data_IF_863751007096
#
_entry.id   IF_863751007096
#
_cell.length_a   1.000
_cell.length_b   1.000
_cell.length_c   1.000
_cell.angle_alpha   90.00
_cell.angle_beta   90.00
_cell.angle_gamma   90.00
#
_symmetry.space_group_name_H-M   'P 1'
#
loop_
_entity.id
_entity.type
_entity.pdbx_description
1 polymer ?
#
# COMPACT_ATOMS: atom_id res chain seq x y z
N UNK A 1 -30.22 -67.65 -51.03
CA UNK A 1 -29.29 -66.70 -50.95
C UNK A 1 -29.73 -65.72 -49.69
N UNK A 2 -28.88 -66.29 -49.24
CA UNK A 2 -28.55 -65.44 -47.73
C UNK A 2 -28.09 -63.97 -47.74
N UNK A 3 -28.78 -62.94 -47.25
CA UNK A 3 -28.06 -61.62 -47.06
C UNK A 3 -28.27 -61.51 -44.96
N UNK A 4 -27.12 -61.28 -44.89
CA UNK A 4 -26.14 -61.27 -43.53
C UNK A 4 -26.89 -59.88 -42.66
N UNK A 5 -27.11 -60.31 -41.57
CA UNK A 5 -27.99 -59.17 -40.21
C UNK A 5 -26.75 -58.67 -39.76
N UNK A 6 -26.31 -57.33 -40.19
CA UNK A 6 -25.08 -56.32 -39.98
C UNK A 6 -25.84 -55.70 -38.53
N UNK A 7 -24.90 -56.14 -37.21
CA UNK A 7 -24.86 -55.94 -35.81
C UNK A 7 -23.92 -54.56 -36.40
N UNK A 8 -24.33 -53.55 -35.74
CA UNK A 8 -23.09 -51.86 -35.52
C UNK A 8 -23.20 -52.15 -33.74
N UNK A 9 -21.80 -52.88 -33.18
CA UNK A 9 -21.64 -52.39 -31.88
C UNK A 9 -20.48 -51.25 -31.79
N UNK A 10 -21.08 -50.12 -31.43
CA UNK A 10 -20.23 -48.66 -31.04
C UNK A 10 -20.53 -47.93 -29.95
N UNK A 11 -20.23 -48.30 -28.64
CA UNK A 11 -20.21 -47.66 -27.38
C UNK A 11 -19.16 -46.36 -27.75
N UNK A 12 -19.69 -45.40 -28.30
CA UNK A 12 -19.09 -44.23 -28.41
C UNK A 12 -19.11 -43.50 -27.34
N UNK A 13 -18.27 -44.11 -25.97
CA UNK A 13 -18.24 -43.47 -24.98
C UNK A 13 -17.61 -41.93 -24.80
N UNK A 14 -18.74 -41.02 -24.88
CA UNK A 14 -18.65 -39.36 -24.71
C UNK A 14 -17.80 -39.38 -23.82
N UNK A 15 -16.35 -39.34 -23.79
CA UNK A 15 -15.08 -38.87 -23.09
C UNK A 15 -15.18 -37.07 -23.16
N UNK A 16 -16.34 -36.55 -22.45
CA UNK A 16 -16.41 -35.44 -21.71
C UNK A 16 -14.79 -35.13 -20.98
N UNK A 17 -14.26 -34.11 -21.94
CA UNK A 17 -13.32 -33.50 -21.49
C UNK A 17 -13.60 -32.35 -20.69
N UNK A 18 -13.66 -32.74 -19.01
CA UNK A 18 -13.76 -31.66 -18.40
C UNK A 18 -13.06 -31.16 -18.47
N UNK A 19 -12.98 -29.95 -19.24
CA UNK A 19 -11.34 -28.71 -19.15
C UNK A 19 -11.56 -28.20 -18.07
N UNK A 20 -10.72 -28.77 -16.95
CA UNK A 20 -10.65 -28.14 -15.56
C UNK A 20 -10.26 -26.64 -15.75
N UNK A 21 -10.87 -25.57 -16.02
CA UNK A 21 -10.24 -24.17 -16.03
C UNK A 21 -9.34 -23.88 -14.42
N UNK A 22 -8.49 -24.45 -13.99
CA UNK A 22 -7.49 -24.15 -13.29
C UNK A 22 -7.12 -22.78 -13.28
N UNK A 23 -8.05 -21.51 -13.43
CA UNK A 23 -7.56 -20.13 -12.85
C UNK A 23 -6.64 -20.04 -12.04
N UNK A 24 -5.61 -20.53 -11.93
CA UNK A 24 -4.41 -20.51 -11.11
C UNK A 24 -3.90 -18.87 -11.45
N UNK A 25 -5.11 -17.89 -10.73
CA UNK A 25 -4.69 -16.63 -10.54
C UNK A 25 -2.96 -16.56 -9.72
N UNK A 26 -2.61 -15.58 -10.35
CA UNK A 26 -0.76 -15.55 -9.91
C UNK A 26 -0.84 -15.69 -8.57
N UNK A 27 -0.17 -16.56 -8.04
CA UNK A 27 -0.54 -17.28 -6.75
C UNK A 27 0.64 -16.49 -6.17
N UNK A 28 -0.27 -15.25 -5.12
CA UNK A 28 0.86 -14.66 -3.86
C UNK A 28 0.63 -15.51 -2.58
N UNK A 29 1.97 -16.30 -2.55
CA UNK A 29 1.95 -17.19 -1.07
C UNK A 29 1.85 -16.58 -0.16
N UNK A 30 2.18 -15.08 -0.06
CA UNK A 30 2.39 -14.79 0.93
C UNK A 30 0.41 -14.27 1.53
N UNK A 31 -0.32 -13.88 0.60
CA UNK A 31 -1.64 -13.64 0.67
C UNK A 31 -2.55 -14.71 1.62
N UNK A 32 -1.74 -16.19 1.14
CA UNK A 32 -2.32 -17.27 1.70
C UNK A 32 -2.21 -17.15 3.20
N UNK A 33 -1.36 -16.57 4.07
CA UNK A 33 -1.63 -16.72 5.57
C UNK A 33 -2.05 -15.91 6.00
N UNK A 34 -2.36 -16.51 7.55
CA UNK A 34 -3.24 -16.02 8.07
C UNK A 34 -2.80 -14.09 8.39
N UNK A 35 -3.89 -13.52 8.84
CA UNK A 35 -3.27 -12.45 9.11
C UNK A 35 -2.61 -11.82 10.13
N UNK A 36 -2.37 -12.61 10.96
CA UNK A 36 -1.80 -12.75 12.40
C UNK A 36 -0.21 -12.79 12.00
N UNK A 37 0.23 -13.93 11.10
CA UNK A 37 1.54 -14.15 10.49
C UNK A 37 2.04 -12.68 9.34
N UNK A 38 0.82 -12.29 8.77
CA UNK A 38 0.94 -11.26 8.24
C UNK A 38 1.33 -9.36 8.62
N UNK A 39 0.50 -9.49 9.83
CA UNK A 39 0.83 -8.10 10.57
C UNK A 39 2.36 -8.60 11.37
N UNK A 40 3.04 -9.41 11.87
CA UNK A 40 4.58 -9.94 12.00
C UNK A 40 5.30 -9.42 11.12
N UNK A 41 4.77 -9.65 9.77
CA UNK A 41 5.72 -9.32 8.72
C UNK A 41 5.69 -7.59 8.60
N UNK A 42 4.33 -7.11 8.48
CA UNK A 42 4.22 -6.04 8.62
C UNK A 42 4.81 -5.23 9.64
N UNK A 43 4.73 -5.51 10.99
CA UNK A 43 5.38 -4.87 11.97
C UNK A 43 7.06 -5.08 11.94
N UNK A 44 7.69 -6.17 11.44
CA UNK A 44 9.27 -6.13 11.13
C UNK A 44 10.00 -5.19 9.85
N UNK A 45 9.12 -5.08 8.77
CA UNK A 45 8.97 -4.32 7.60
C UNK A 45 9.06 -3.04 8.16
N UNK A 46 8.04 -2.38 8.80
CA UNK A 46 7.21 -1.09 8.95
C UNK A 46 8.50 -0.52 10.74
N UNK A 47 7.98 -1.34 11.34
CA UNK A 47 8.81 -1.11 13.23
C UNK A 47 9.60 -0.42 13.10
N UNK A 48 10.88 -0.80 12.29
CA UNK A 48 12.32 -0.02 12.34
C UNK A 48 12.45 0.92 11.55
N UNK A 49 11.62 1.23 10.88
CA UNK A 49 11.45 2.60 9.91
C UNK A 49 11.97 3.97 10.78
N UNK A 50 13.25 4.73 10.28
CA UNK A 50 12.80 6.05 10.68
C UNK A 50 13.05 7.15 9.31
N UNK A 51 12.32 7.67 9.13
CA UNK A 51 12.29 8.51 8.19
C UNK A 51 12.66 9.84 8.54
N UNK A 52 14.22 10.30 7.85
CA UNK A 52 14.45 11.78 8.67
C UNK A 52 14.80 12.61 6.99
N UNK A 53 14.32 13.57 7.20
CA UNK A 53 13.80 14.61 6.28
C UNK A 53 14.60 16.07 6.67
N UNK A 54 16.14 15.99 5.36
CA UNK A 54 16.63 16.92 5.88
C UNK A 54 16.06 18.22 4.34
N UNK A 55 15.79 17.44 3.60
CA UNK A 55 15.63 18.49 1.98
C UNK A 55 14.00 18.89 1.93
N UNK A 56 13.68 20.06 1.45
CA UNK A 56 12.83 19.80 0.45
C UNK A 56 11.94 18.98 0.18
N UNK A 57 12.61 17.68 -0.64
CA UNK A 57 11.66 16.67 -0.94
C UNK A 57 11.74 15.51 -0.11
N UNK A 58 10.42 16.16 0.16
CA UNK A 58 9.65 15.09 1.67
C UNK A 58 8.76 13.68 0.54
N UNK A 59 10.01 13.15 -0.14
CA UNK A 59 9.73 11.78 -0.34
C UNK A 59 9.81 11.12 1.12
N UNK A 60 9.06 9.38 1.60
CA UNK A 60 9.40 8.19 1.83
C UNK A 60 10.25 7.44 0.75
N UNK A 61 11.98 8.12 0.47
CA UNK A 61 12.58 7.08 -0.57
C UNK A 61 13.12 5.78 -0.06
N UNK A 62 12.28 4.94 1.67
CA UNK A 62 12.87 4.02 1.46
C UNK A 62 12.21 2.68 1.07
N UNK A 63 13.03 1.50 0.82
CA UNK A 63 12.83 0.37 0.00
C UNK A 63 11.58 -0.49 1.20
N UNK A 64 10.83 -0.17 2.37
CA UNK A 64 10.02 -0.17 2.96
C UNK A 64 8.73 -0.10 2.42
N UNK A 65 7.95 1.14 1.91
CA UNK A 65 7.33 1.18 1.24
C UNK A 65 6.94 0.42 -0.46
N UNK A 66 8.00 -0.43 -1.16
CA UNK A 66 7.84 -1.15 -2.00
C UNK A 66 6.50 -2.10 -1.40
N UNK A 67 6.42 -2.58 -0.37
CA UNK A 67 5.56 -3.62 -0.24
C UNK A 67 3.69 -3.00 -0.65
N UNK A 68 3.90 -1.88 -0.33
CA UNK A 68 2.63 -1.18 -0.73
C UNK A 68 2.18 -1.16 -2.31
N UNK A 69 3.00 -1.22 -3.07
CA UNK A 69 3.53 -1.51 -5.03
C UNK A 69 3.07 -2.78 -5.40
N UNK A 70 3.61 -3.82 -4.55
CA UNK A 70 3.30 -5.19 -4.92
C UNK A 70 1.78 -5.74 -5.57
N UNK A 71 0.65 -5.84 -4.18
CA UNK A 71 -0.85 -5.82 -4.12
C UNK A 71 -1.57 -5.00 -4.14
N UNK A 72 -2.73 -4.84 -4.32
CA UNK A 72 -4.03 -3.94 -4.26
C UNK A 72 -4.49 -4.57 -3.02
N UNK A 73 -4.16 -5.58 -2.62
CA UNK A 73 -4.62 -6.51 -1.06
C UNK A 73 -3.73 -5.47 0.28
N UNK A 74 -2.41 -6.09 -0.38
CA UNK A 74 -1.35 -5.29 0.34
C UNK A 74 -1.42 -3.96 0.40
N UNK A 75 -1.72 -2.98 -0.40
CA UNK A 75 -1.66 -1.49 -0.29
C UNK A 75 -3.18 -1.05 0.77
N UNK A 76 -4.14 -2.20 0.86
CA UNK A 76 -4.59 -1.72 1.37
C UNK A 76 -5.25 -2.09 2.95
N UNK A 77 -4.27 -3.11 3.58
CA UNK A 77 -3.72 -3.68 4.62
C UNK A 77 -2.35 -2.92 5.42
N UNK A 78 -1.81 -2.52 4.33
CA UNK A 78 -0.55 -1.86 4.93
C UNK A 78 -0.75 -0.35 4.75
N UNK A 79 -1.43 0.80 3.93
CA UNK A 79 -0.91 1.70 3.34
C UNK A 79 -1.33 2.71 4.76
N UNK A 80 -1.36 2.48 5.60
CA UNK A 80 -1.55 3.15 7.08
C UNK A 80 -0.21 2.69 8.22
N UNK A 81 0.17 1.71 8.08
CA UNK A 81 1.45 1.14 8.62
C UNK A 81 2.36 1.66 8.85
N UNK A 82 2.62 2.25 7.57
CA UNK A 82 4.68 2.74 7.77
C UNK A 82 4.10 4.00 8.28
N UNK A 83 2.71 4.91 8.77
CA UNK A 83 2.67 5.98 9.33
C UNK A 83 2.45 5.54 10.70
N UNK A 84 1.79 4.90 11.84
CA UNK A 84 1.90 4.28 12.57
C UNK A 84 2.69 4.17 13.07
N UNK A 85 3.88 3.11 12.54
CA UNK A 85 4.55 2.01 13.27
C UNK A 85 6.01 2.70 12.98
N UNK A 86 6.46 4.06 12.03
CA UNK A 86 7.43 4.53 11.51
C UNK A 86 7.83 6.04 12.57
N UNK A 87 9.07 6.35 12.73
CA UNK A 87 9.34 7.58 13.27
C UNK A 87 9.89 8.40 12.28
N UNK A 88 8.95 9.71 12.06
CA UNK A 88 9.67 10.89 11.10
C UNK A 88 10.12 12.22 11.96
N UNK A 89 11.39 12.01 11.41
CA UNK A 89 12.40 13.00 11.88
C UNK A 89 12.30 14.49 10.62
N UNK A 90 12.07 15.40 11.30
CA UNK A 90 12.24 16.54 10.32
C UNK A 90 13.63 17.89 11.02
N UNK A 91 14.47 18.15 10.27
CA UNK A 91 15.29 19.53 10.66
C UNK A 91 14.58 20.78 10.40
N UNK A 92 13.57 21.15 9.79
CA UNK A 92 12.96 22.20 9.54
C UNK A 92 11.13 22.14 9.67
N UNK A 93 10.81 22.97 9.51
CA UNK A 93 8.90 23.07 9.51
C UNK A 93 8.93 23.64 8.42
N UNK A 94 9.56 23.97 6.82
CA UNK A 94 8.88 24.05 5.54
C UNK A 94 9.19 22.13 5.04
N UNK A 95 9.66 21.17 5.08
CA UNK A 95 9.13 20.08 5.14
C UNK A 95 8.07 19.61 5.43
N UNK A 96 7.75 20.13 6.74
CA UNK A 96 6.60 19.51 7.77
C UNK A 96 5.23 19.56 7.04
N UNK A 97 5.29 21.02 6.72
CA UNK A 97 4.02 21.66 6.10
C UNK A 97 3.66 20.65 4.67
N UNK A 98 4.85 20.58 3.85
CA UNK A 98 4.46 19.61 2.48
C UNK A 98 4.43 18.64 3.00
N UNK A 99 4.77 17.79 4.12
CA UNK A 99 4.72 16.24 3.93
C UNK A 99 3.53 15.87 4.31
N UNK A 100 2.78 17.32 5.45
CA UNK A 100 1.11 17.08 6.10
C UNK A 100 0.29 17.29 4.81
N UNK A 101 0.68 18.57 4.14
CA UNK A 101 -0.58 18.82 2.81
C UNK A 101 -0.84 17.72 2.46
N UNK A 102 0.45 16.77 1.77
CA UNK A 102 0.49 15.67 1.07
C UNK A 102 -0.29 14.37 1.61
N UNK A 103 -0.73 14.45 2.69
CA UNK A 103 -1.29 13.27 3.05
C UNK A 103 -2.84 13.23 3.32
N UNK A 104 -3.43 12.21 3.47
CA UNK A 104 -4.88 11.85 3.46
C UNK A 104 -5.22 11.90 4.81
N UNK A 105 -6.56 12.76 5.45
CA UNK A 105 -7.00 13.22 6.96
C UNK A 105 -6.54 11.59 7.85
N UNK A 106 -6.62 10.31 7.46
CA UNK A 106 -6.61 9.06 7.37
C UNK A 106 -5.24 9.16 7.98
N UNK A 107 -4.10 9.41 6.74
CA UNK A 107 -2.80 9.10 6.73
C UNK A 107 -2.60 9.80 8.24
N UNK A 108 -2.55 11.38 8.62
CA UNK A 108 -2.57 12.15 8.98
C UNK A 108 -2.94 11.83 11.18
N UNK A 109 -3.69 11.31 10.59
CA UNK A 109 -4.37 10.85 11.96
C UNK A 109 -3.66 9.28 12.57
N UNK A 110 -3.13 8.81 11.87
CA UNK A 110 -2.22 7.18 11.91
C UNK A 110 -0.63 7.78 12.10
N UNK A 111 -0.77 9.20 12.30
CA UNK A 111 0.82 9.30 12.61
C UNK A 111 1.15 9.77 14.09
N UNK A 112 2.08 8.83 14.74
CA UNK A 112 2.28 8.79 15.90
C UNK A 112 3.31 9.74 16.52
N UNK A 113 4.26 9.26 15.79
CA UNK A 113 5.80 9.97 16.55
C UNK A 113 5.97 10.76 14.90
N UNK A 114 5.69 12.22 15.47
CA UNK A 114 6.65 12.76 14.75
C UNK A 114 8.20 14.07 15.37
N UNK A 115 8.85 13.76 15.07
CA UNK A 115 10.45 14.81 15.70
C UNK A 115 10.59 15.56 15.26
N UNK A 116 11.07 16.94 15.67
CA UNK A 116 11.15 17.93 14.88
C UNK A 116 12.70 18.42 15.60
N UNK A 117 13.53 18.50 15.45
CA UNK A 117 14.69 19.02 15.78
C UNK A 117 14.88 20.49 15.60
N UNK A 118 15.06 21.36 16.68
CA UNK A 118 15.45 22.82 16.57
C UNK A 118 16.96 23.15 16.85
N UNK A 119 16.91 24.23 15.62
CA UNK A 119 18.35 24.57 15.78
C UNK A 119 19.32 24.45 16.76
N UNK A 120 18.43 25.09 17.86
CA UNK A 120 19.32 25.18 19.24
C UNK A 120 19.62 24.01 20.08
N UNK A 121 19.04 22.94 19.54
CA UNK A 121 19.20 21.44 19.91
C UNK A 121 18.56 20.85 20.61
N UNK A 122 17.08 21.80 20.67
CA UNK A 122 15.60 21.28 21.14
C UNK A 122 14.75 20.09 20.62
N UNK A 123 14.25 19.16 21.04
CA UNK A 123 13.38 18.17 20.04
C UNK A 123 11.83 18.30 20.66
N UNK A 124 11.62 18.70 19.75
CA UNK A 124 9.96 18.64 19.51
C UNK A 124 9.48 17.63 19.32
N UNK A 125 8.31 16.45 20.50
CA UNK A 125 7.72 15.74 19.77
C UNK A 125 6.36 15.57 19.83
N UNK A 126 5.28 15.48 18.63
CA UNK A 126 4.06 15.60 18.48
C UNK A 126 3.33 14.79 17.35
N UNK A 127 2.21 14.65 17.42
CA UNK A 127 1.35 13.81 16.48
C UNK A 127 1.45 14.53 14.94
N UNK A 128 0.89 13.85 14.41
CA UNK A 128 0.86 14.96 12.83
C UNK A 128 -0.14 15.88 12.53
N UNK A 129 -1.36 15.57 13.44
CA UNK A 129 -2.66 16.11 13.61
C UNK A 129 -2.49 17.68 14.13
N UNK A 130 -1.61 17.51 15.42
CA UNK A 130 -0.92 18.88 16.13
C UNK A 130 -0.67 19.36 14.75
N UNK A 131 0.96 18.55 14.61
CA UNK A 131 1.78 19.82 13.59
C UNK A 131 1.11 20.37 12.45
N UNK A 132 -0.37 19.47 11.80
CA UNK A 132 -0.91 20.27 10.48
C UNK A 132 -1.51 21.42 11.43
N UNK A 133 -2.15 21.28 12.20
CA UNK A 133 -2.90 22.79 13.26
C UNK A 133 -1.76 23.72 13.20
N UNK A 134 -0.71 23.05 14.32
CA UNK A 134 0.11 24.51 14.74
C UNK A 134 0.81 24.96 13.35
N UNK A 135 1.14 24.56 12.02
CA UNK A 135 1.61 25.10 10.82
C UNK A 135 0.48 25.91 9.99
N UNK A 136 -0.81 25.74 10.36
CA UNK A 136 -1.81 26.28 9.80
C UNK A 136 -1.86 25.68 8.30
N UNK A 137 -1.76 24.52 8.05
CA UNK A 137 -1.99 23.56 7.00
C UNK A 137 -3.40 23.54 6.11
N UNK A 138 -4.50 24.55 7.17
CA UNK A 138 -5.88 23.66 6.89
C UNK A 138 -6.13 25.20 5.52
N UNK A 139 -4.93 26.43 5.24
CA UNK A 139 -5.41 26.94 4.30
C UNK A 139 -4.50 26.76 3.32
N UNK A 140 -5.28 26.41 2.56
CA UNK A 140 -4.54 25.79 1.04
C UNK A 140 -4.24 27.14 0.17
N UNK A 141 -3.08 26.68 -0.08
CA UNK A 141 -2.28 27.31 -2.06
C UNK A 141 -2.34 25.80 -2.50
N UNK A 142 -3.51 25.00 -3.54
CA UNK A 142 -3.30 24.19 -4.32
C UNK A 142 -1.57 24.39 -5.12
N UNK A 143 -0.75 23.22 -4.36
CA UNK A 143 -0.14 23.38 -5.95
C UNK A 143 -0.22 21.58 -5.73
N UNK A 144 -1.10 21.14 -6.83
CA UNK A 144 -1.33 19.88 -7.15
C UNK A 144 -0.29 19.06 -8.07
N UNK A 145 0.79 18.33 -7.52
CA UNK A 145 1.49 17.36 -8.92
C UNK A 145 2.21 15.81 -8.27
N UNK A 146 0.96 14.90 -7.15
CA UNK A 146 1.29 13.86 -6.83
C UNK A 146 0.07 13.20 -6.89
N UNK A 147 -1.03 13.97 -6.70
CA UNK A 147 -2.52 12.83 -6.81
C UNK A 147 -2.37 12.39 -8.60
N UNK A 148 -1.41 12.37 -8.95
CA UNK A 148 -1.14 11.63 -10.42
C UNK A 148 -1.10 10.20 -10.44
N UNK A 149 -0.55 9.70 -9.45
CA UNK A 149 -0.47 8.43 -9.70
C UNK A 149 -1.32 7.54 -8.87
N UNK A 150 -2.37 8.19 -7.69
CA UNK A 150 -3.50 7.55 -7.60
C UNK A 150 -4.58 8.05 -8.08
N UNK A 151 -4.94 8.83 -9.22
CA UNK A 151 -6.08 9.31 -9.89
C UNK A 151 -5.93 8.00 -11.08
N UNK A 152 -4.99 8.30 -11.51
CA UNK A 152 -4.46 7.15 -12.92
C UNK A 152 -4.76 5.64 -12.63
N UNK A 153 -5.09 5.54 -11.22
CA UNK A 153 -5.53 4.00 -11.24
C UNK A 153 -6.74 3.77 -11.00
N UNK A 154 -7.79 4.89 -10.61
CA UNK A 154 -9.34 4.93 -10.54
C UNK A 154 -9.78 4.86 -12.07
N UNK A 155 -9.06 4.84 -12.90
CA UNK A 155 -9.95 5.49 -14.28
C UNK A 155 -9.39 4.51 -15.11
N UNK A 156 -9.41 3.07 -14.89
CA UNK A 156 -9.45 2.01 -15.35
C UNK A 156 -10.33 0.47 -15.37
N UNK A 157 -11.49 0.96 -15.07
CA UNK A 157 -12.63 0.38 -14.79
C UNK A 157 -13.71 0.87 -15.80
N UNK A 158 -13.56 0.82 -17.31
CA UNK A 158 -14.95 1.14 -18.28
C UNK A 158 -14.63 0.17 -19.07
#
# INVERSE_FOLDING_TARGET
>A
MAKRKRKESGTGDAVKRTRVKTSKAPHFPFLRFPAELRNVVYDYVFGSTHYKFYNSRCRMATHNINLLLVSRQLHTECALLPYKLSTFSFGFTAPIRRFLEARTKQQLRAIEDMRVFGTFGGTSRATGSYWFKYLGCEKKRCSDRYLFFLSMWREREY
#
